data_IF_982886675231
#
_entry.id   IF_982886675231
#
_cell.length_a   1.000
_cell.length_b   1.000
_cell.length_c   1.000
_cell.angle_alpha   90.00
_cell.angle_beta   90.00
_cell.angle_gamma   90.00
#
_symmetry.space_group_name_H-M   'P 1'
#
loop_
_entity.id
_entity.type
_entity.pdbx_description
1 polymer ?
#
# COMPACT_ATOMS: atom_id res chain seq x y z
N UNK A 1 8.85 -15.08 14.87
CA UNK A 1 7.35 -15.72 15.98
C UNK A 1 6.17 -15.51 14.77
N UNK A 2 5.51 -14.07 15.00
CA UNK A 2 4.80 -13.47 14.40
C UNK A 2 4.16 -14.24 12.96
N UNK A 3 5.35 -14.48 12.11
CA UNK A 3 5.51 -14.89 10.70
C UNK A 3 5.17 -16.44 10.18
N UNK A 4 5.98 -17.40 11.47
CA UNK A 4 5.49 -18.39 11.88
C UNK A 4 4.01 -18.91 12.52
N UNK A 5 3.52 -18.42 13.38
CA UNK A 5 2.17 -18.14 13.59
C UNK A 5 0.82 -18.01 12.67
N UNK A 6 1.37 -17.24 11.72
CA UNK A 6 0.41 -16.86 10.46
C UNK A 6 0.58 -17.94 9.69
N UNK A 7 1.82 -18.39 8.78
CA UNK A 7 1.74 -19.61 8.43
C UNK A 7 1.14 -20.91 8.43
N UNK A 8 1.36 -21.07 10.39
CA UNK A 8 0.84 -22.13 10.33
C UNK A 8 -0.67 -22.11 10.77
N UNK A 9 -1.67 -21.11 11.19
CA UNK A 9 -2.67 -20.64 11.37
C UNK A 9 -3.68 -20.87 9.60
N UNK A 10 -2.64 -20.33 8.34
CA UNK A 10 -3.18 -20.42 7.26
C UNK A 10 -2.88 -21.23 6.12
N UNK A 11 -1.93 -22.28 6.74
CA UNK A 11 -1.50 -23.12 5.88
C UNK A 11 -0.50 -23.09 4.64
N UNK A 12 0.59 -21.99 4.58
CA UNK A 12 0.98 -21.18 3.31
C UNK A 12 2.14 -22.17 3.04
N UNK A 13 2.13 -22.90 1.97
CA UNK A 13 2.93 -23.93 1.30
C UNK A 13 3.92 -23.42 0.38
N UNK A 14 4.27 -22.09 0.55
CA UNK A 14 5.26 -21.62 -0.88
C UNK A 14 5.42 -20.06 0.17
N UNK A 15 6.63 -19.63 -0.31
CA UNK A 15 7.24 -18.59 0.72
C UNK A 15 7.86 -17.88 -0.78
N UNK A 16 7.51 -16.27 -1.10
CA UNK A 16 8.72 -15.64 -1.71
C UNK A 16 9.35 -13.94 -0.67
N UNK A 17 10.38 -14.61 -0.74
CA UNK A 17 10.88 -13.99 -0.02
C UNK A 17 12.50 -13.26 -0.19
N UNK A 18 12.38 -11.91 0.48
CA UNK A 18 13.37 -11.13 -0.22
C UNK A 18 14.68 -11.68 0.48
N UNK A 19 15.93 -12.17 0.38
CA UNK A 19 16.95 -12.62 1.19
C UNK A 19 17.39 -11.92 2.19
N UNK A 20 17.25 -10.52 2.61
CA UNK A 20 17.50 -10.14 4.09
C UNK A 20 16.31 -10.45 5.06
N UNK A 21 15.49 -11.15 4.53
CA UNK A 21 14.25 -11.27 5.54
C UNK A 21 13.75 -13.06 5.70
N UNK A 22 14.65 -13.82 5.14
CA UNK A 22 14.79 -15.42 5.33
C UNK A 22 14.83 -16.13 6.41
N UNK A 23 15.40 -15.12 6.63
CA UNK A 23 15.56 -15.75 8.75
C UNK A 23 14.52 -15.57 9.52
N UNK A 24 13.57 -14.99 9.32
CA UNK A 24 12.30 -14.63 9.97
C UNK A 24 11.26 -15.50 9.24
N UNK A 25 11.74 -16.32 7.94
CA UNK A 25 10.81 -17.35 8.24
C UNK A 25 11.07 -19.09 8.84
N UNK A 26 10.10 -19.66 9.14
CA UNK A 26 10.24 -20.93 9.17
C UNK A 26 10.51 -22.04 8.42
N UNK A 27 11.41 -22.30 8.20
CA UNK A 27 11.78 -22.80 6.57
C UNK A 27 11.35 -24.14 6.22
N UNK A 28 10.87 -25.24 8.17
CA UNK A 28 11.09 -26.47 7.99
C UNK A 28 9.47 -26.57 7.92
N UNK A 29 8.48 -25.65 8.02
CA UNK A 29 7.05 -25.66 7.60
C UNK A 29 6.42 -25.25 6.12
N UNK A 30 7.41 -25.13 5.31
CA UNK A 30 7.14 -24.06 4.17
C UNK A 30 8.06 -25.99 3.22
N UNK A 31 7.03 -26.00 1.77
CA UNK A 31 7.22 -26.94 1.09
C UNK A 31 8.25 -26.46 0.34
N UNK A 32 7.89 -24.91 -0.17
CA UNK A 32 8.90 -24.19 -1.56
C UNK A 32 9.33 -22.31 -0.61
N UNK A 33 10.78 -22.34 -0.31
CA UNK A 33 10.89 -20.85 -0.35
C UNK A 33 11.81 -20.49 -1.63
N UNK A 34 11.33 -19.15 -2.50
CA UNK A 34 11.91 -18.71 -3.37
C UNK A 34 13.03 -17.48 -2.52
N UNK A 35 13.61 -17.32 -3.11
CA UNK A 35 14.48 -16.34 -2.67
C UNK A 35 14.67 -15.27 -3.77
N UNK A 36 14.39 -14.06 -3.47
CA UNK A 36 14.59 -12.62 -3.94
C UNK A 36 15.87 -11.75 -4.02
N UNK A 37 16.61 -11.77 -5.00
CA UNK A 37 17.75 -10.46 -5.13
C UNK A 37 17.11 -9.42 -5.41
N UNK A 38 16.48 -8.18 -5.01
CA UNK A 38 16.03 -6.86 -5.16
C UNK A 38 17.09 -6.22 -5.63
N UNK A 39 18.49 -6.26 -5.68
CA UNK A 39 19.41 -5.54 -6.88
C UNK A 39 18.85 -5.82 -8.00
N UNK A 40 18.58 -6.98 -8.47
CA UNK A 40 18.23 -7.30 -10.01
C UNK A 40 16.95 -6.69 -10.54
N UNK A 41 16.52 -5.80 -9.74
CA UNK A 41 15.39 -4.73 -10.06
C UNK A 41 16.16 -3.39 -10.44
N UNK A 42 17.43 -3.10 -9.95
CA UNK A 42 18.09 -1.92 -10.45
C UNK A 42 18.49 -2.03 -11.75
N UNK A 43 18.83 -0.07 -12.70
CA UNK A 43 19.20 -0.05 -13.11
C UNK A 43 20.95 -0.83 -13.84
N UNK A 44 21.21 -1.31 -14.61
CA UNK A 44 22.25 -2.40 -15.11
C UNK A 44 23.63 -1.33 -14.44
N UNK A 45 23.68 -0.02 -14.68
CA UNK A 45 24.67 0.93 -14.22
C UNK A 45 24.62 0.47 -12.44
N UNK A 46 23.81 0.62 -12.02
CA UNK A 46 23.65 0.72 -10.60
C UNK A 46 24.19 -0.71 -10.04
N UNK A 47 23.39 -1.80 -10.47
CA UNK A 47 24.33 -2.65 -10.23
C UNK A 47 25.48 -3.59 -10.36
N UNK A 48 26.11 -2.31 -11.68
CA UNK A 48 27.68 -2.66 -11.92
C UNK A 48 28.75 -1.64 -11.02
N UNK A 49 27.99 -0.52 -10.65
CA UNK A 49 28.54 0.44 -9.37
C UNK A 49 28.30 -0.66 -7.82
N UNK A 50 27.73 -1.78 -7.81
CA UNK A 50 27.73 -2.50 -6.65
C UNK A 50 28.47 -3.43 -6.58
N UNK A 51 29.14 -3.92 -7.46
CA UNK A 51 30.38 -4.68 -7.30
C UNK A 51 31.72 -3.98 -7.41
N UNK A 52 31.61 -2.50 -7.23
CA UNK A 52 32.84 -1.68 -6.67
C UNK A 52 33.27 -2.17 -5.54
N UNK A 53 34.98 -2.24 -5.29
CA UNK A 53 35.70 -2.75 -4.32
C UNK A 53 35.46 -1.42 -3.20
N UNK A 54 34.76 -0.55 -3.44
CA UNK A 54 34.35 0.30 -2.39
C UNK A 54 33.74 1.01 -1.00
N UNK A 55 34.18 0.88 -0.11
CA UNK A 55 32.95 0.68 0.84
C UNK A 55 31.71 1.00 1.06
N UNK A 56 31.02 2.27 0.52
CA UNK A 56 29.82 2.48 0.18
C UNK A 56 28.89 1.54 -0.67
N UNK A 57 29.79 1.01 -1.45
CA UNK A 57 29.18 0.03 -2.83
C UNK A 57 29.05 -1.45 -1.86
N UNK A 58 30.39 -1.32 -0.59
CA UNK A 58 29.82 -2.92 0.08
C UNK A 58 28.92 -2.89 0.62
N UNK A 59 28.51 -1.86 1.23
CA UNK A 59 27.72 -1.21 2.48
C UNK A 59 26.21 -0.83 1.80
N UNK A 60 26.03 -0.98 0.59
CA UNK A 60 24.81 -0.95 -0.17
C UNK A 60 24.24 -2.19 -0.29
N UNK A 61 25.58 -2.91 -0.93
CA UNK A 61 25.14 -4.67 -0.87
C UNK A 61 24.80 -4.98 0.11
N UNK A 62 25.32 -4.97 1.21
CA UNK A 62 24.66 -5.20 2.77
C UNK A 62 23.45 -5.04 3.21
N UNK A 63 22.67 -3.56 2.51
CA UNK A 63 21.34 -3.52 2.42
C UNK A 63 20.64 -3.95 1.85
N UNK A 64 20.71 -4.57 0.40
CA UNK A 64 20.14 -5.23 -0.26
C UNK A 64 20.29 -6.74 -0.10
N UNK A 65 21.04 -7.11 -0.22
CA UNK A 65 21.29 -8.23 -0.17
C UNK A 65 21.43 -9.32 1.16
N UNK A 66 21.33 -10.11 1.50
CA UNK A 66 20.83 -11.24 3.06
C UNK A 66 22.06 -12.39 2.22
N UNK A 67 21.74 -13.78 3.67
CA UNK A 67 22.35 -14.62 3.09
C UNK A 67 21.28 -15.82 2.56
N UNK A 68 21.46 -16.88 1.99
CA UNK A 68 20.42 -17.26 1.08
C UNK A 68 20.79 -18.96 1.62
N UNK A 69 20.37 -19.33 2.51
CA UNK A 69 20.20 -20.88 3.37
C UNK A 69 20.01 -21.73 2.09
N UNK A 70 21.03 -22.82 2.70
CA UNK A 70 20.28 -24.29 1.88
C UNK A 70 18.66 -24.60 1.82
N UNK A 71 18.65 -24.93 0.36
CA UNK A 71 17.47 -25.70 0.45
C UNK A 71 16.38 -24.59 -0.18
N UNK A 72 16.49 -23.35 -0.15
CA UNK A 72 15.58 -22.25 -0.79
C UNK A 72 16.20 -22.58 -2.62
N UNK A 73 14.99 -21.50 -3.10
CA UNK A 73 15.48 -21.50 -4.47
C UNK A 73 15.41 -19.88 -4.74
N UNK A 74 16.01 -19.94 -6.29
CA UNK A 74 16.46 -18.40 -6.61
C UNK A 74 15.16 -18.49 -7.20
N UNK A 75 13.92 -17.20 -7.09
CA UNK A 75 13.09 -16.41 -7.75
C UNK A 75 13.52 -16.17 -9.08
N UNK A 76 14.38 -15.87 -9.88
CA UNK A 76 14.74 -14.88 -10.68
C UNK A 76 15.18 -16.45 -11.92
N UNK A 77 15.71 -17.20 -11.28
CA UNK A 77 16.25 -18.55 -11.87
C UNK A 77 14.91 -19.49 -12.23
N UNK A 78 14.27 -19.56 -11.14
CA UNK A 78 12.70 -20.56 -11.32
C UNK A 78 11.80 -19.54 -12.56
N UNK A 79 11.56 -17.89 -12.33
CA UNK A 79 10.22 -17.59 -12.83
C UNK A 79 11.49 -17.90 -14.62
N UNK A 80 12.96 -17.53 -15.10
CA UNK A 80 13.13 -17.59 -15.84
C UNK A 80 13.83 -19.14 -16.94
N UNK A 81 13.14 -20.38 -15.75
CA UNK A 81 13.01 -21.84 -16.51
C UNK A 81 11.75 -21.90 -16.65
N UNK A 82 10.73 -21.54 -16.04
CA UNK A 82 9.25 -21.73 -16.27
C UNK A 82 9.02 -21.37 -17.78
N UNK A 83 7.73 -22.67 -17.95
CA UNK A 83 7.05 -22.20 -19.04
C UNK A 83 6.09 -20.85 -19.01
N UNK A 84 5.28 -20.22 -20.06
CA UNK A 84 4.57 -18.95 -19.76
C UNK A 84 2.98 -20.37 -19.14
N UNK A 85 2.45 -19.49 -18.09
CA UNK A 85 1.23 -20.01 -17.92
C UNK A 85 0.36 -20.50 -18.69
N UNK A 86 0.38 -21.70 -18.87
CA UNK A 86 -1.54 -21.76 -20.44
C UNK A 86 -2.16 -21.16 -20.11
N UNK A 87 -3.25 -20.57 -21.19
CA UNK A 87 -3.94 -19.42 -21.71
C UNK A 87 -4.83 -20.51 -21.32
N UNK A 88 -5.03 -21.86 -21.00
CA UNK A 88 -6.63 -22.39 -20.25
C UNK A 88 -6.44 -22.22 -18.72
N UNK A 89 -5.75 -22.06 -18.58
CA UNK A 89 -5.35 -21.88 -17.00
C UNK A 89 -6.62 -21.05 -16.47
N UNK A 90 -7.31 -21.84 -15.53
CA UNK A 90 -8.67 -21.14 -14.78
C UNK A 90 -8.24 -20.11 -14.50
N UNK A 91 -9.46 -18.75 -14.80
CA UNK A 91 -8.79 -17.14 -13.92
C UNK A 91 -9.22 -17.43 -12.57
N UNK A 92 -8.93 -16.87 -11.23
CA UNK A 92 -9.85 -16.69 -10.27
C UNK A 92 -10.84 -15.72 -10.34
N UNK A 93 -12.19 -16.74 -9.64
CA UNK A 93 -13.84 -16.00 -9.02
C UNK A 93 -13.24 -14.39 -8.52
N UNK A 94 -14.02 -13.40 -9.06
CA UNK A 94 -14.34 -12.66 -8.53
C UNK A 94 -14.24 -12.54 -6.71
N UNK A 95 -15.19 -13.80 -6.42
CA UNK A 95 -15.54 -14.00 -4.66
C UNK A 95 -14.33 -14.88 -4.24
N UNK A 96 -13.43 -15.65 -5.02
CA UNK A 96 -12.14 -16.26 -4.49
C UNK A 96 -11.27 -15.13 -3.51
N UNK A 97 -10.53 -15.85 -2.87
CA UNK A 97 -9.62 -14.71 -1.78
C UNK A 97 -8.73 -14.53 -2.57
N UNK A 98 -8.27 -13.07 -3.27
CA UNK A 98 -7.22 -12.79 -3.16
C UNK A 98 -5.86 -12.08 -2.43
N UNK A 99 -6.21 -11.73 -1.23
CA UNK A 99 -4.86 -11.68 -0.33
C UNK A 99 -5.74 -11.55 1.40
N UNK A 100 -4.51 -12.25 2.28
CA UNK A 100 -4.78 -11.61 3.37
C UNK A 100 -4.40 -10.87 4.07
N UNK A 101 -4.65 -9.75 4.34
CA UNK A 101 -3.88 -8.53 5.33
C UNK A 101 -3.88 -8.74 6.99
N UNK A 102 -2.86 -8.50 7.47
CA UNK A 102 -2.86 -8.63 9.00
C UNK A 102 -2.96 -7.34 9.12
N UNK A 103 -4.09 -7.24 10.29
CA UNK A 103 -3.79 -5.84 11.24
C UNK A 103 -3.01 -6.26 12.60
N UNK A 104 -2.94 -4.61 13.53
CA UNK A 104 -2.25 -5.18 14.51
C UNK A 104 -3.62 -5.42 15.74
N UNK A 105 -4.42 -5.97 15.38
CA UNK A 105 -5.60 -5.91 16.56
C UNK A 105 -5.52 -4.79 18.20
N UNK A 106 -6.69 -4.77 18.03
CA UNK A 106 -6.78 -3.86 19.52
C UNK A 106 -6.15 -4.64 20.60
N UNK A 107 -6.17 -6.04 20.95
CA UNK A 107 -5.50 -6.49 21.71
C UNK A 107 -4.19 -7.18 21.48
N UNK A 108 -3.15 -6.41 21.11
CA UNK A 108 -2.01 -6.91 20.42
C UNK A 108 -2.10 -8.28 19.37
N UNK A 109 -2.90 -9.06 19.45
CA UNK A 109 -3.01 -10.03 18.61
C UNK A 109 -3.39 -9.78 17.15
N UNK A 110 -2.32 -10.05 15.94
CA UNK A 110 -3.03 -9.74 14.85
C UNK A 110 -3.98 -10.44 14.48
N UNK A 111 -5.26 -9.83 14.26
CA UNK A 111 -6.06 -10.53 12.84
C UNK A 111 -5.71 -10.07 11.22
N UNK A 112 -6.74 -11.51 11.38
CA UNK A 112 -6.38 -11.62 9.14
C UNK A 112 -7.59 -11.31 8.44
N UNK A 113 -7.38 -10.48 7.67
CA UNK A 113 -8.38 -9.61 7.24
C UNK A 113 -8.30 -10.53 5.23
N UNK A 114 -9.11 -11.60 5.25
CA UNK A 114 -9.05 -11.96 3.83
C UNK A 114 -9.91 -10.48 2.92
N UNK A 115 -8.99 -10.59 1.70
CA UNK A 115 -10.24 -9.96 0.86
C UNK A 115 -9.80 -10.50 -0.57
N UNK A 116 -11.54 -10.27 -1.44
CA UNK A 116 -11.58 -11.20 -2.24
C UNK A 116 -11.20 -9.73 -3.58
N UNK A 117 -11.17 -10.73 -4.75
CA UNK A 117 -10.80 -10.11 -6.12
C UNK A 117 -11.60 -8.98 -6.16
N UNK A 118 -12.80 -8.98 -5.60
CA UNK A 118 -14.01 -8.28 -6.01
C UNK A 118 -13.67 -6.92 -5.13
N UNK A 119 -13.58 -7.41 -3.62
CA UNK A 119 -13.56 -6.14 -2.72
C UNK A 119 -11.98 -4.88 -3.35
N UNK A 120 -11.25 -5.71 -3.86
CA UNK A 120 -9.92 -4.90 -3.92
C UNK A 120 -10.55 -4.30 -5.64
N UNK A 121 -10.44 -4.88 -6.19
CA UNK A 121 -11.17 -4.28 -7.69
C UNK A 121 -11.94 -3.72 -7.94
N UNK A 122 -13.37 -3.51 -6.49
CA UNK A 122 -14.00 -2.71 -6.93
C UNK A 122 -13.62 -1.21 -6.44
N UNK A 123 -12.52 -1.37 -5.10
CA UNK A 123 -12.22 -0.08 -4.54
C UNK A 123 -10.49 0.15 -5.38
N UNK A 124 -10.26 -0.20 -5.87
CA UNK A 124 -9.06 0.15 -6.86
C UNK A 124 -10.39 1.44 -8.28
N UNK A 125 -11.29 0.98 -9.02
CA UNK A 125 -12.61 1.62 -9.68
C UNK A 125 -12.91 2.24 -8.47
N UNK A 126 -13.44 2.31 -7.17
CA UNK A 126 -13.54 3.59 -6.79
C UNK A 126 -12.87 5.14 -6.68
N UNK A 127 -11.65 4.21 -6.14
CA UNK A 127 -10.44 5.54 -5.95
C UNK A 127 -9.96 5.74 -7.42
N UNK A 128 -10.57 4.77 -8.83
CA UNK A 128 -9.67 5.50 -9.98
C UNK A 128 -10.84 6.70 -10.41
N UNK A 129 -12.02 6.46 -9.91
CA UNK A 129 -13.21 7.83 -10.32
C UNK A 129 -12.90 8.79 -9.11
N UNK A 130 -12.53 8.71 -8.31
CA UNK A 130 -12.18 9.86 -7.33
C UNK A 130 -11.21 11.06 -7.54
N UNK A 131 -10.24 10.18 -8.16
CA UNK A 131 -8.53 11.10 -8.47
C UNK A 131 -8.89 10.80 -10.12
N UNK A 132 -9.97 10.89 -10.85
CA UNK A 132 -10.15 11.46 -12.46
C UNK A 132 -10.03 12.22 -13.29
N UNK A 133 -9.23 12.80 -12.11
CA UNK A 133 -8.11 14.12 -13.00
C UNK A 133 -6.92 13.13 -13.37
N UNK A 134 -6.22 12.20 -13.04
CA UNK A 134 -5.13 11.37 -13.68
C UNK A 134 -5.64 10.55 -15.13
N UNK A 135 -4.75 10.73 -15.94
CA UNK A 135 -4.72 9.98 -17.23
C UNK A 135 -3.95 8.91 -17.44
N UNK A 136 -4.63 7.79 -17.95
CA UNK A 136 -4.22 6.76 -17.85
C UNK A 136 -3.03 6.69 -18.99
N UNK A 137 -1.81 5.62 -18.92
CA UNK A 137 -0.58 5.85 -19.63
C UNK A 137 0.08 7.44 -19.16
N UNK A 138 -0.44 7.74 -18.64
CA UNK A 138 0.69 9.70 -18.46
C UNK A 138 1.02 9.79 -17.12
N UNK A 139 0.91 9.24 -16.06
CA UNK A 139 1.51 8.78 -14.83
C UNK A 139 2.74 8.26 -14.52
N UNK A 140 2.75 8.92 -13.33
CA UNK A 140 4.49 8.69 -12.25
C UNK A 140 3.63 8.33 -11.07
N UNK A 141 3.43 7.16 -10.31
CA UNK A 141 3.40 7.37 -9.06
C UNK A 141 4.16 6.82 -8.32
N UNK A 142 4.38 7.06 -7.19
CA UNK A 142 5.84 7.60 -6.12
C UNK A 142 5.41 5.81 -5.21
N UNK A 143 5.51 4.96 -5.61
CA UNK A 143 5.48 3.76 -4.45
C UNK A 143 6.23 3.45 -3.29
N UNK A 144 5.70 4.33 -2.35
CA UNK A 144 6.79 4.32 -0.99
C UNK A 144 6.13 3.41 0.23
N UNK A 145 5.05 3.32 0.38
CA UNK A 145 4.11 2.83 1.47
C UNK A 145 4.07 0.93 0.65
N UNK A 146 4.40 0.22 1.90
CA UNK A 146 4.77 -0.96 1.22
C UNK A 146 3.22 -1.90 1.01
N UNK A 147 3.27 -2.83 -0.16
CA UNK A 147 2.07 -3.39 -0.43
C UNK A 147 1.93 -4.36 0.05
N UNK A 148 2.57 -4.43 1.49
CA UNK A 148 1.67 -5.44 2.48
C UNK A 148 1.09 -4.86 3.16
N UNK A 149 0.86 -3.74 3.60
CA UNK A 149 -0.46 -2.79 3.56
C UNK A 149 -1.52 -2.14 2.57
N UNK A 150 -2.96 -2.28 2.94
CA UNK A 150 -4.06 -2.07 2.29
C UNK A 150 -3.91 -0.91 1.41
N UNK A 151 -3.52 -0.23 2.04
CA UNK A 151 -3.04 1.73 1.18
C UNK A 151 -2.19 1.38 0.37
N UNK A 152 -1.06 0.68 0.15
CA UNK A 152 0.00 0.29 -0.94
C UNK A 152 -0.69 -0.25 -1.85
N UNK A 153 -0.84 -2.02 -1.55
CA UNK A 153 -1.23 -2.56 -2.29
C UNK A 153 -2.37 -2.08 -3.42
N UNK A 154 -3.72 -1.29 -2.99
CA UNK A 154 -4.61 -0.88 -3.47
C UNK A 154 -4.11 0.37 -4.80
N UNK A 155 -3.26 1.34 -3.64
CA UNK A 155 -2.86 2.73 -4.80
C UNK A 155 -1.68 2.78 -5.44
N UNK A 156 -0.70 1.59 -5.05
CA UNK A 156 0.32 1.05 -5.87
C UNK A 156 0.25 0.47 -6.76
N UNK A 157 0.16 -0.53 -6.34
CA UNK A 157 -0.32 -2.09 -6.75
C UNK A 157 -1.28 -1.91 -7.97
N UNK A 158 -2.28 -2.04 -7.60
CA UNK A 158 -3.56 -2.40 -8.39
C UNK A 158 -3.80 -1.49 -8.95
N UNK A 159 -3.74 0.40 -8.62
CA UNK A 159 -4.71 1.49 -9.28
C UNK A 159 -3.63 1.64 -10.24
N UNK A 160 -2.00 1.69 -9.93
CA UNK A 160 -1.19 2.25 -11.16
C UNK A 160 -1.33 1.67 -12.32
N UNK A 161 -1.30 -0.03 -11.84
CA UNK A 161 -1.84 -0.85 -13.25
C UNK A 161 -3.15 -0.56 -13.89
N UNK A 162 -4.09 -0.19 -13.66
CA UNK A 162 -5.24 0.13 -13.43
C UNK A 162 -4.79 1.36 -14.62
N UNK A 163 -4.74 2.06 -14.24
CA UNK A 163 -4.26 3.39 -15.16
C UNK A 163 -3.02 3.43 -15.70
N UNK A 164 -2.16 2.44 -16.20
CA UNK A 164 -0.67 2.13 -16.70
C UNK A 164 0.06 2.73 -16.59
N UNK A 165 -0.13 3.13 -15.41
CA UNK A 165 1.38 4.06 -14.83
C UNK A 165 2.77 3.45 -14.54
N UNK A 166 3.39 4.38 -15.10
CA UNK A 166 4.82 3.76 -14.20
C UNK A 166 4.69 4.11 -13.02
N UNK A 167 5.60 3.17 -12.73
CA UNK A 167 5.59 3.36 -11.19
C UNK A 167 6.96 3.54 -10.40
N UNK A 168 7.62 4.31 -9.86
CA UNK A 168 8.74 4.34 -9.04
C UNK A 168 9.16 3.92 -8.03
N UNK A 169 9.83 3.07 -7.71
CA UNK A 169 9.92 1.60 -6.55
C UNK A 169 11.24 2.21 -5.64
N UNK A 170 10.76 2.21 -4.54
CA UNK A 170 12.32 2.04 -3.58
C UNK A 170 12.10 1.03 -2.55
N UNK A 171 13.23 0.55 -2.10
CA UNK A 171 12.62 -0.62 -1.28
C UNK A 171 12.30 -0.20 0.23
N UNK A 172 12.35 1.18 0.68
CA UNK A 172 12.04 1.36 2.16
C UNK A 172 12.22 3.09 1.64
N UNK A 173 11.05 3.96 1.99
CA UNK A 173 10.71 5.40 2.38
C UNK A 173 12.78 5.96 3.12
N UNK A 174 13.04 6.57 1.86
CA UNK A 174 14.18 7.47 2.37
C UNK A 174 13.52 8.87 1.49
N UNK A 175 13.81 10.19 2.11
CA UNK A 175 13.45 11.21 1.25
C UNK A 175 14.30 11.84 0.57
N UNK A 176 15.97 11.01 0.56
CA UNK A 176 16.69 11.62 -0.12
C UNK A 176 16.73 10.96 -1.70
N UNK A 177 16.42 9.61 -1.28
CA UNK A 177 16.50 8.64 -2.37
C UNK A 177 14.89 8.79 -3.55
N UNK A 178 13.93 9.40 -2.38
CA UNK A 178 12.75 10.11 -3.49
C UNK A 178 13.09 10.85 -4.22
N UNK A 179 13.72 12.21 -3.61
CA UNK A 179 14.18 13.52 -4.82
C UNK A 179 14.77 12.93 -5.47
N UNK A 180 15.79 11.81 -5.47
CA UNK A 180 17.11 11.54 -6.38
C UNK A 180 16.14 10.77 -7.79
N UNK A 181 15.19 10.10 -7.07
CA UNK A 181 14.30 9.28 -8.12
C UNK A 181 13.20 10.28 -8.63
N UNK A 182 12.66 11.29 -8.27
CA UNK A 182 12.21 12.43 -8.89
C UNK A 182 12.79 13.54 -9.94
N UNK A 183 13.82 13.28 -9.39
CA UNK A 183 14.71 14.28 -10.52
C UNK A 183 15.23 13.82 -11.36
N UNK A 184 15.26 12.42 -11.69
CA UNK A 184 15.29 11.24 -12.75
C UNK A 184 14.03 11.10 -13.64
N UNK A 185 13.13 10.92 -13.01
CA UNK A 185 11.60 10.62 -13.33
C UNK A 185 10.40 11.66 -12.68
N UNK A 186 10.52 12.50 -13.16
CA UNK A 186 9.36 13.34 -12.33
C UNK A 186 7.67 12.59 -11.91
N UNK A 187 7.60 12.45 -10.58
CA UNK A 187 6.33 12.40 -10.48
C UNK A 187 5.03 12.73 -10.40
N UNK A 188 3.79 12.00 -10.65
CA UNK A 188 3.07 13.05 -11.22
C UNK A 188 1.80 13.07 -10.15
N UNK A 189 1.88 11.74 -9.57
CA UNK A 189 0.58 11.55 -8.75
C UNK A 189 1.18 11.00 -7.42
N UNK A 190 1.41 11.69 -5.97
CA UNK A 190 1.52 10.84 -4.57
C UNK A 190 0.81 10.48 -3.63
N UNK A 191 0.96 9.62 -3.39
CA UNK A 191 0.51 9.01 -2.35
C UNK A 191 1.26 8.54 -0.71
N UNK A 192 0.66 8.88 0.24
CA UNK A 192 1.98 8.85 1.10
C UNK A 192 0.95 8.98 3.00
N UNK A 193 1.64 8.76 3.94
CA UNK A 193 1.56 9.74 5.12
C UNK A 193 1.92 11.07 5.65
N UNK A 194 1.11 11.45 6.31
CA UNK A 194 1.91 13.15 6.80
C UNK A 194 3.42 12.89 7.45
N UNK A 195 3.98 12.23 7.55
CA UNK A 195 5.60 12.61 7.59
C UNK A 195 5.99 12.28 6.70
N UNK A 196 5.39 11.40 6.05
CA UNK A 196 6.16 11.46 4.53
C UNK A 196 6.26 12.97 3.88
N UNK A 197 5.26 13.25 3.72
CA UNK A 197 5.37 14.75 2.95
C UNK A 197 6.34 15.64 3.51
N UNK A 198 5.83 15.53 5.09
CA UNK A 198 7.13 16.80 6.03
C UNK A 198 8.72 16.84 5.92
N UNK A 199 8.87 15.46 5.28
CA UNK A 199 10.43 15.29 5.37
C UNK A 199 10.40 15.46 3.46
N UNK A 200 9.76 15.03 2.83
CA UNK A 200 10.04 15.49 1.62
C UNK A 200 9.67 16.67 1.28
N UNK A 201 9.26 17.86 1.67
CA UNK A 201 8.97 19.06 1.91
C UNK A 201 9.88 19.78 2.39
N UNK A 202 10.44 19.37 3.62
CA UNK A 202 11.72 19.82 4.02
C UNK A 202 12.78 19.86 3.57
N UNK A 203 13.28 18.71 2.55
CA UNK A 203 14.41 18.40 2.08
C UNK A 203 14.07 18.69 0.60
N UNK A 204 13.17 19.20 0.30
CA UNK A 204 12.71 19.62 -0.86
C UNK A 204 13.22 21.41 -0.78
N UNK A 205 12.80 21.80 0.23
CA UNK A 205 13.25 23.43 0.29
C UNK A 205 14.51 23.24 0.51
N UNK A 206 15.32 22.72 1.40
CA UNK A 206 16.59 22.81 1.61
C UNK A 206 17.87 22.61 0.49
N UNK A 207 17.25 21.55 -0.36
CA UNK A 207 17.77 21.10 -1.54
C UNK A 207 17.56 22.10 -3.00
N UNK A 208 16.42 22.74 -2.76
CA UNK A 208 15.88 23.66 -4.25
C UNK A 208 15.49 22.57 -5.10
N UNK A 209 15.11 21.36 -4.76
CA UNK A 209 14.31 20.64 -5.23
C UNK A 209 12.96 21.22 -6.39
N UNK A 210 12.44 20.90 -7.14
CA UNK A 210 11.30 21.03 -8.20
C UNK A 210 10.32 20.24 -7.44
N UNK A 211 9.49 20.46 -6.91
CA UNK A 211 8.15 19.46 -7.08
C UNK A 211 7.12 19.73 -7.57
N UNK A 212 6.90 20.72 -8.87
CA UNK A 212 5.89 21.05 -9.60
C UNK A 212 4.92 20.16 -10.36
N UNK A 213 5.74 18.78 -10.83
CA UNK A 213 5.11 17.95 -11.30
C UNK A 213 4.39 17.22 -10.61
N UNK A 214 4.31 17.28 -9.38
CA UNK A 214 3.56 16.26 -8.45
C UNK A 214 1.42 17.22 -8.49
N UNK A 215 0.97 16.83 -8.96
CA UNK A 215 0.01 17.39 -9.81
C UNK A 215 -1.10 16.94 -8.35
N UNK A 216 -0.96 16.17 -8.01
CA UNK A 216 -2.38 15.13 -7.28
C UNK A 216 -1.49 14.34 -6.13
N UNK A 217 -2.21 14.60 -4.82
CA UNK A 217 -1.37 13.78 -3.58
C UNK A 217 -2.64 13.34 -3.26
N UNK A 218 -2.53 12.48 -2.16
CA UNK A 218 -3.38 11.63 -1.19
C UNK A 218 -2.41 11.40 0.26
N UNK A 219 -2.76 12.10 0.98
CA UNK A 219 -2.64 11.79 1.97
C UNK A 219 -3.70 10.38 3.20
N UNK A 220 -3.13 10.05 3.48
CA UNK A 220 -4.19 8.80 4.55
C UNK A 220 -3.19 7.97 5.59
N UNK A 221 -4.10 6.67 6.27
CA UNK A 221 -3.90 6.44 7.60
C UNK A 221 -3.32 7.34 8.47
N UNK A 222 -3.39 8.49 9.16
CA UNK A 222 -2.86 9.15 10.03
C UNK A 222 -3.65 10.68 9.70
N UNK A 223 -3.65 11.78 10.53
CA UNK A 223 -4.49 12.84 10.33
C UNK A 223 -3.49 13.80 9.88
N UNK A 224 -3.95 14.57 8.55
CA UNK A 224 -3.04 15.61 7.92
C UNK A 224 -3.35 17.34 8.46
N UNK A 225 -2.17 17.58 9.03
CA UNK A 225 -2.46 19.28 9.74
C UNK A 225 -2.82 19.98 7.98
N UNK A 226 -3.93 21.15 8.84
CA UNK A 226 -3.69 21.90 7.51
C UNK A 226 -2.71 22.86 7.11
N UNK A 227 -2.04 23.24 8.34
CA UNK A 227 -0.74 23.52 7.65
C UNK A 227 0.33 23.44 6.74
N UNK A 228 0.22 21.94 7.24
CA UNK A 228 1.36 21.22 6.05
C UNK A 228 0.44 20.76 4.58
N UNK A 229 -0.62 20.59 4.74
CA UNK A 229 -1.48 20.36 3.28
C UNK A 229 -1.13 22.06 3.11
N UNK A 230 -1.23 22.95 3.39
CA UNK A 230 -0.92 24.28 2.34
C UNK A 230 0.29 24.64 2.06
N UNK A 231 1.23 23.93 2.65
CA UNK A 231 2.55 24.10 2.49
C UNK A 231 2.96 23.11 1.41
N UNK A 232 2.49 22.00 1.19
CA UNK A 232 2.45 21.15 -0.16
C UNK A 232 1.96 21.39 -1.22
N UNK A 233 1.33 22.47 -1.26
CA UNK A 233 0.03 22.46 -2.28
C UNK A 233 0.58 23.85 -2.42
N UNK A 234 1.04 24.31 -1.75
CA UNK A 234 2.47 25.95 -2.49
C UNK A 234 3.90 25.39 -2.88
N UNK A 235 4.23 24.41 -2.52
CA UNK A 235 5.67 23.51 -3.08
C UNK A 235 5.11 23.07 -4.35
N UNK A 236 4.05 22.35 -4.25
CA UNK A 236 3.71 21.52 -5.52
C UNK A 236 3.22 22.37 -6.66
N UNK A 237 2.50 23.34 -6.69
CA UNK A 237 1.29 24.34 -7.26
C UNK A 237 0.06 23.09 -7.37
N UNK A 238 0.35 21.83 -7.02
CA UNK A 238 -0.72 20.88 -6.98
C UNK A 238 -1.88 20.70 -5.47
N UNK A 239 -2.45 19.40 -5.84
CA UNK A 239 -3.90 19.31 -4.56
C UNK A 239 -3.24 18.24 -4.12
N UNK A 240 -3.75 18.27 -2.42
CA UNK A 240 -3.34 17.17 -1.95
C UNK A 240 -4.73 17.04 -1.28
N UNK A 241 -5.07 15.64 -1.30
CA UNK A 241 -6.84 15.17 -0.52
C UNK A 241 -6.44 13.94 0.52
N UNK A 242 -7.27 13.86 1.31
CA UNK A 242 -7.57 13.08 2.55
C UNK A 242 -8.16 11.97 2.18
N UNK A 243 -7.75 10.63 2.86
CA UNK A 243 -8.42 9.69 2.51
C UNK A 243 -8.52 8.42 3.70
N UNK A 244 -9.90 8.16 4.17
CA UNK A 244 -10.08 7.38 5.38
C UNK A 244 -9.96 6.01 4.78
N UNK A 245 -9.60 5.29 5.47
CA UNK A 245 -9.95 3.69 4.94
C UNK A 245 -9.26 2.67 6.59
N UNK A 246 -9.83 1.31 6.41
CA UNK A 246 -9.50 0.20 6.70
C UNK A 246 -8.72 -1.33 6.12
N UNK A 247 -8.25 -1.96 6.78
CA UNK A 247 -7.70 -2.81 5.97
C UNK A 247 -8.29 -3.93 5.71
N UNK A 248 -10.16 -4.13 6.20
CA UNK A 248 -11.29 -4.69 6.04
C UNK A 248 -12.11 -4.13 5.13
N UNK A 249 -11.88 -2.80 4.25
CA UNK A 249 -12.92 -2.03 3.66
C UNK A 249 -11.75 -1.70 1.98
N UNK A 250 -10.49 -2.65 1.99
CA UNK A 250 -9.52 -2.83 0.89
C UNK A 250 -8.88 -1.79 0.33
N UNK A 251 -8.42 -0.62 1.01
CA UNK A 251 -8.83 0.11 2.18
C UNK A 251 -9.99 1.14 2.06
N UNK A 252 -10.10 1.86 1.30
CA UNK A 252 -10.73 3.00 1.29
C UNK A 252 -12.50 3.36 0.94
N UNK A 253 -12.99 4.16 2.49
CA UNK A 253 -13.97 4.19 2.49
C UNK A 253 -14.61 5.76 1.78
N UNK A 254 -14.01 6.68 2.61
CA UNK A 254 -14.29 8.28 2.56
C UNK A 254 -12.90 8.70 1.77
N UNK A 255 -12.90 9.98 0.97
CA UNK A 255 -12.04 10.96 0.80
C UNK A 255 -12.90 12.61 0.69
N UNK A 256 -11.63 13.37 0.84
CA UNK A 256 -12.27 14.46 0.22
C UNK A 256 -11.75 14.45 -1.30
N UNK A 257 -13.05 15.52 -1.92
CA UNK A 257 -12.89 15.25 -3.20
C UNK A 257 -11.64 16.09 -4.28
N UNK A 258 -11.13 15.76 -5.24
CA UNK A 258 -10.46 16.17 -5.83
C UNK A 258 -10.55 17.46 -6.78
N UNK A 259 -11.17 18.22 -5.84
CA UNK A 259 -11.67 20.04 -6.19
C UNK A 259 -11.32 20.85 -5.19
N UNK A 260 -11.50 22.14 -6.09
CA UNK A 260 -11.55 23.36 -5.02
C UNK A 260 -12.58 23.16 -4.00
N UNK A 261 -13.65 22.22 -3.86
CA UNK A 261 -14.46 22.27 -2.90
C UNK A 261 -14.16 20.93 -1.43
N UNK A 262 -12.74 21.18 -1.69
CA UNK A 262 -11.93 20.28 -0.71
C UNK A 262 -12.15 20.76 0.71
N UNK A 263 -11.86 20.41 1.65
CA UNK A 263 -11.60 21.31 3.09
C UNK A 263 -10.69 20.00 3.54
N UNK A 264 -9.52 20.79 4.19
CA UNK A 264 -8.43 19.97 5.01
C UNK A 264 -8.77 19.40 6.38
N UNK A 265 -8.73 18.46 7.46
CA UNK A 265 -8.79 18.22 8.46
C UNK A 265 -10.43 17.60 8.68
N UNK A 266 -10.96 16.50 7.56
CA UNK A 266 -11.82 16.14 7.35
C UNK A 266 -11.87 15.13 6.34
N UNK A 267 -12.64 13.91 7.17
CA UNK A 267 -12.52 12.35 6.48
C UNK A 267 -13.15 12.43 5.19
N UNK A 268 -13.76 13.74 4.83
CA UNK A 268 -14.45 13.99 3.49
C UNK A 268 -15.93 13.20 3.13
N UNK A 269 -15.90 12.75 1.95
CA UNK A 269 -17.65 11.99 1.61
C UNK A 269 -17.21 10.25 1.61
N UNK A 270 -18.38 10.15 1.37
CA UNK A 270 -18.40 8.45 1.15
C UNK A 270 -17.95 8.40 -0.41
N UNK A 271 -16.99 7.07 -0.58
CA UNK A 271 -16.79 6.81 -1.76
C UNK A 271 -18.17 5.86 -2.74
N UNK A 272 -18.31 6.10 -3.94
CA UNK A 272 -19.42 5.43 -4.69
C UNK A 272 -19.78 4.10 -4.24
N UNK A 273 -21.20 3.70 -4.36
CA UNK A 273 -21.69 2.70 -3.41
C UNK A 273 -21.58 2.48 -1.97
N UNK A 274 -20.77 3.35 -1.50
CA UNK A 274 -20.25 3.15 -0.13
C UNK A 274 -21.64 3.95 0.89
N UNK A 275 -22.31 3.35 1.67
CA UNK A 275 -23.01 3.54 2.94
C UNK A 275 -22.35 3.88 3.90
N UNK A 276 -22.82 4.80 4.72
CA UNK A 276 -22.38 5.35 5.81
C UNK A 276 -22.86 5.67 6.94
N UNK A 277 -22.98 5.45 8.33
CA UNK A 277 -23.74 6.12 9.36
C UNK A 277 -22.70 6.35 10.45
N UNK A 278 -23.05 7.27 10.76
CA UNK A 278 -22.49 7.81 12.20
C UNK A 278 -23.73 7.49 13.22
N UNK A 279 -23.16 6.21 14.53
CA UNK A 279 -24.50 5.54 15.09
C UNK A 279 -23.38 5.98 16.92
N UNK A 280 -24.82 6.23 18.16
CA UNK A 280 -24.07 5.92 19.00
C UNK A 280 -23.13 4.98 19.69
N UNK A 281 -22.33 5.61 20.52
CA UNK A 281 -21.01 4.37 20.92
C UNK A 281 -21.75 3.55 22.30
N UNK A 282 -22.86 3.89 22.45
CA UNK A 282 -23.43 3.32 23.75
C UNK A 282 -24.79 2.08 23.14
N UNK A 283 -25.44 2.54 21.75
CA UNK A 283 -26.56 1.62 20.77
C UNK A 283 -25.99 1.90 19.42
N UNK A 284 -25.70 1.01 18.70
CA UNK A 284 -25.66 1.41 16.82
C UNK A 284 -26.60 1.28 15.99
N UNK A 285 -27.81 1.01 16.99
CA UNK A 285 -29.17 1.09 16.00
C UNK A 285 -29.76 2.75 15.63
N UNK A 286 -29.05 3.36 16.83
CA UNK A 286 -29.21 5.14 16.89
C UNK A 286 -28.43 5.86 16.46
N UNK A 287 -28.77 6.76 15.29
CA UNK A 287 -27.80 7.41 14.91
C UNK A 287 -27.88 9.10 15.82
N UNK A 288 -26.61 9.61 15.36
CA UNK A 288 -26.24 10.47 16.33
C UNK A 288 -26.26 12.00 15.54
N UNK A 289 -26.78 12.91 16.42
CA UNK A 289 -27.08 14.15 15.88
C UNK A 289 -25.65 14.71 15.19
N UNK A 290 -26.12 15.71 13.91
CA UNK A 290 -24.55 16.37 13.43
C UNK A 290 -23.85 17.13 14.11
N UNK A 291 -22.83 16.64 14.44
CA UNK A 291 -21.47 17.53 15.06
C UNK A 291 -21.29 17.01 16.52
N UNK A 292 -22.22 15.46 16.68
CA UNK A 292 -21.80 14.54 18.13
C UNK A 292 -20.87 13.22 17.37
N UNK A 293 -20.26 12.91 18.40
CA UNK A 293 -19.16 12.08 18.20
C UNK A 293 -19.94 10.43 18.20
N UNK A 294 -19.24 9.77 17.71
CA UNK A 294 -20.27 8.26 17.07
C UNK A 294 -19.22 7.45 16.71
N UNK A 295 -19.68 6.31 16.39
CA UNK A 295 -19.26 5.05 15.57
C UNK A 295 -19.28 4.98 14.29
N UNK A 296 -18.81 4.57 13.64
CA UNK A 296 -18.43 4.76 11.86
C UNK A 296 -18.71 3.11 11.87
N UNK A 297 -20.15 3.37 10.68
CA UNK A 297 -21.18 2.11 10.63
C UNK A 297 -20.72 2.55 8.96
N UNK A 298 -20.48 1.27 8.52
CA UNK A 298 -19.98 0.82 6.72
C UNK A 298 -20.30 0.06 6.32
N UNK A 299 -21.42 0.08 4.83
CA UNK A 299 -21.34 -1.13 4.50
C UNK A 299 -21.01 -0.26 2.90
N UNK A 300 -20.58 -1.50 2.37
CA UNK A 300 -20.39 -1.18 0.78
C UNK A 300 -19.58 -2.88 -0.08
N UNK A 301 -19.42 -2.89 -1.39
CA UNK A 301 -19.03 -4.20 -1.99
C UNK A 301 -17.27 -4.23 -1.99
N UNK A 302 -16.49 -3.17 -1.12
CA UNK A 302 -15.48 -2.99 -0.54
C UNK A 302 -15.04 -4.06 1.20
N UNK A 303 -16.30 -3.68 1.67
CA UNK A 303 -16.23 -4.71 2.92
C UNK A 303 -15.58 -5.90 2.57
N UNK A 304 -15.17 -6.36 3.78
CA UNK A 304 -14.65 -7.97 4.08
C UNK A 304 -15.78 -8.49 4.88
N UNK A 305 -15.76 -10.12 4.43
CA UNK A 305 -16.68 -10.72 4.69
C UNK A 305 -16.52 -11.08 6.41
N UNK A 306 -15.50 -10.83 7.05
CA UNK A 306 -14.76 -11.09 8.58
C UNK A 306 -13.48 -11.65 8.48
N UNK A 307 -12.96 -12.04 9.82
CA UNK A 307 -11.64 -11.94 9.96
C UNK A 307 -11.80 -14.01 9.77
N UNK A 308 -10.49 -14.15 9.42
CA UNK A 308 -10.15 -15.66 9.24
C UNK A 308 -10.08 -16.38 9.99
N UNK A 309 -10.96 -17.37 10.67
CA UNK A 309 -10.67 -18.11 11.97
C UNK A 309 -11.01 -17.68 13.54
N UNK A 310 -11.53 -16.38 13.25
CA UNK A 310 -12.19 -15.85 14.35
C UNK A 310 -13.30 -15.29 14.41
N UNK A 311 -13.89 -16.54 14.64
CA UNK A 311 -15.80 -15.51 14.14
C UNK A 311 -16.25 -14.69 15.26
N UNK A 312 -15.45 -14.92 16.66
CA UNK A 312 -16.05 -13.99 17.80
C UNK A 312 -15.98 -12.35 17.35
N UNK A 313 -14.76 -12.70 17.12
CA UNK A 313 -14.33 -11.31 15.95
C UNK A 313 -15.03 -10.50 14.62
N UNK A 314 -15.01 -11.78 14.12
CA UNK A 314 -16.06 -11.76 13.13
C UNK A 314 -17.28 -10.55 13.77
N UNK A 315 -18.20 -11.09 14.13
CA UNK A 315 -19.33 -10.96 15.00
C UNK A 315 -19.23 -9.30 16.02
N UNK A 316 -17.90 -9.00 16.56
CA UNK A 316 -18.28 -7.62 16.87
C UNK A 316 -18.07 -6.66 16.30
N UNK A 317 -17.45 -7.10 15.19
CA UNK A 317 -17.77 -5.41 13.91
C UNK A 317 -18.53 -5.70 12.80
N UNK A 318 -19.09 -6.64 12.91
CA UNK A 318 -20.66 -6.97 11.93
C UNK A 318 -21.47 -6.54 13.04
N UNK A 319 -22.88 -5.95 12.68
CA UNK A 319 -23.78 -5.19 13.34
C UNK A 319 -25.12 -5.33 12.71
#
# INVERSE_FOLDING_TARGET
AEVAGQLTRHGGAVAIVWEKCVDAYPLDVLDTVFTVDISHGMPASQRLLLRLPVARARETRNQLRGSVPSGTRSWDRATASSAPIDPSFPLPSPDDRAVILHTSGTNGIPKSAPLTHRNIGVNVNQCMFWVWKLHEGAETFFSLLPYFHAFGLTFFLCASVRKAATQVLLPKFDAQMALDAHKRRPITFFVGVPPMFERILRLATRTKTDLSSIRYSVAGAMPLSTALAGEWEEATGGMIVEGYGLSETAPVLTGAPLSDKRRHGVLGVPFPSTQLRLVSLDDDTLDVEDGQPGEIIVRGPQVFEGYLDAPEETARVFT
#
